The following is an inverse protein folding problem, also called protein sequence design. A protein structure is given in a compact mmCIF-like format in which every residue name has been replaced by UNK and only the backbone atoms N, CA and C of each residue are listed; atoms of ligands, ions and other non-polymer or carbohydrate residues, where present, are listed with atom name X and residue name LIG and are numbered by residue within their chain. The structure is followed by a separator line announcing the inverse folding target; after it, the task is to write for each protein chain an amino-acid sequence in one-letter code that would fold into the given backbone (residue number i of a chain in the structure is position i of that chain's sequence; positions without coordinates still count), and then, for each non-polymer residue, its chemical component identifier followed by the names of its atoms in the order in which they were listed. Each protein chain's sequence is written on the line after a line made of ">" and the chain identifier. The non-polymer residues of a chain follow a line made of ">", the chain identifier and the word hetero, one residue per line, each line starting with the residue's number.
data_IF_956545883916
#
_entry.id   IF_956545883916
#
_cell.length_a   1.000
_cell.length_b   1.000
_cell.length_c   1.000
_cell.angle_alpha   90.00
_cell.angle_beta   90.00
_cell.angle_gamma   90.00
#
_symmetry.space_group_name_H-M   'P 1'
#
loop_
_entity.id
_entity.type
_entity.pdbx_description
1 polymer ?
#
# COMPACT_ATOMS: atom_id res chain seq x y z
N UNK A 1 6.77 -23.43 -8.54
CA UNK A 1 7.70 -22.48 -8.37
C UNK A 1 7.11 -21.02 -8.67
N UNK A 2 6.95 -20.81 -10.33
CA UNK A 2 6.11 -19.65 -10.53
C UNK A 2 4.92 -19.38 -9.92
N UNK A 3 3.76 -20.43 -9.79
CA UNK A 3 2.64 -20.26 -9.73
C UNK A 3 2.36 -19.66 -8.01
N UNK A 4 3.21 -20.22 -7.38
CA UNK A 4 3.55 -19.67 -5.69
C UNK A 4 3.81 -17.85 -5.89
N UNK A 5 4.66 -17.85 -6.52
CA UNK A 5 5.05 -16.49 -6.59
C UNK A 5 3.73 -15.36 -7.27
N UNK A 6 3.12 -15.88 -8.15
CA UNK A 6 2.48 -15.23 -8.85
C UNK A 6 1.10 -15.20 -7.99
N UNK A 7 0.87 -16.62 -7.13
CA UNK A 7 -0.47 -16.24 -5.50
C UNK A 7 -0.03 -15.11 -4.57
N UNK A 8 1.53 -14.91 -4.56
CA UNK A 8 1.84 -13.92 -3.42
C UNK A 8 1.71 -12.72 -4.03
N UNK A 9 2.09 -12.65 -5.34
CA UNK A 9 1.46 -11.46 -5.50
C UNK A 9 0.20 -10.48 -5.75
N UNK A 10 -0.61 -11.86 -6.51
CA UNK A 10 -1.87 -11.62 -6.58
C UNK A 10 -2.79 -11.06 -4.90
N UNK A 11 -2.02 -11.53 -3.94
CA UNK A 11 -2.24 -11.00 -2.69
C UNK A 11 -2.06 -10.06 -2.25
N UNK A 12 -0.77 -9.73 -3.00
CA UNK A 12 -0.20 -8.54 -2.29
C UNK A 12 -1.05 -7.09 -3.24
N UNK A 13 -1.62 -7.46 -4.12
CA UNK A 13 -2.44 -6.47 -5.49
C UNK A 13 -3.83 -6.09 -4.81
N UNK A 14 -3.93 -7.53 -4.34
CA UNK A 14 -5.71 -6.83 -3.20
C UNK A 14 -5.46 -6.97 -2.29
N UNK A 15 -4.49 -6.72 -0.95
CA UNK A 15 -4.54 -6.22 0.08
C UNK A 15 -4.23 -4.51 -0.30
N UNK A 16 -3.63 -4.06 -1.65
CA UNK A 16 -2.76 -2.94 -1.53
C UNK A 16 -4.23 -2.53 -2.12
N UNK A 17 -5.07 -3.09 -2.97
CA UNK A 17 -6.23 -2.16 -3.54
C UNK A 17 -7.11 -1.98 -2.05
N UNK A 18 -7.34 -2.87 -1.40
CA UNK A 18 -8.76 -2.69 -0.05
C UNK A 18 -7.46 -1.47 0.89
N UNK A 19 -6.56 -1.35 0.94
CA UNK A 19 -5.93 -0.26 1.55
C UNK A 19 -6.20 1.10 0.87
N UNK A 20 -6.01 1.44 -0.63
CA UNK A 20 -5.80 2.33 -1.43
C UNK A 20 -7.78 2.42 -1.41
N UNK A 21 -8.12 1.65 -1.24
CA UNK A 21 -10.27 1.88 -0.82
C UNK A 21 -9.95 2.90 0.26
N UNK A 22 -9.55 2.02 1.63
CA UNK A 22 -9.88 3.16 2.76
C UNK A 22 -9.16 3.87 2.96
N UNK A 23 -8.19 4.46 2.39
CA UNK A 23 -7.28 5.54 2.39
C UNK A 23 -8.23 6.78 1.80
N UNK A 24 -8.81 6.49 0.60
CA UNK A 24 -9.75 7.39 -0.49
C UNK A 24 -11.33 7.38 0.63
N UNK A 25 -11.40 6.91 1.26
CA UNK A 25 -12.90 7.17 2.07
C UNK A 25 -12.38 7.81 4.08
N UNK A 26 -10.84 7.69 4.17
CA UNK A 26 -10.94 8.48 5.10
C UNK A 26 -10.85 10.36 4.93
N UNK A 27 -11.54 10.81 5.84
CA UNK A 27 -11.56 12.34 5.94
C UNK A 27 -9.74 12.73 5.82
N UNK A 28 -9.82 13.96 5.45
CA UNK A 28 -8.81 14.76 5.71
C UNK A 28 -8.25 14.90 6.36
N UNK A 29 -8.30 15.17 7.50
CA UNK A 29 -8.33 15.91 9.15
C UNK A 29 -7.86 14.16 9.88
N UNK A 30 -7.39 13.50 9.45
CA UNK A 30 -7.71 12.02 10.22
C UNK A 30 -6.00 11.79 10.06
N UNK A 31 -5.43 11.64 11.02
CA UNK A 31 -3.51 11.13 11.09
C UNK A 31 -3.71 9.99 10.87
N UNK A 32 -2.65 9.73 9.86
CA UNK A 32 -2.57 9.03 9.43
C UNK A 32 -1.41 7.86 9.81
N UNK A 33 -1.19 6.71 10.31
CA UNK A 33 0.68 6.20 10.71
C UNK A 33 1.27 5.40 9.56
N UNK A 34 2.31 5.69 8.80
CA UNK A 34 2.89 4.98 7.46
C UNK A 34 3.98 4.14 8.48
N UNK A 35 4.19 2.89 7.86
CA UNK A 35 5.33 2.00 7.90
C UNK A 35 6.30 2.37 7.03
N UNK A 36 7.32 2.94 7.67
CA UNK A 36 8.44 3.69 6.97
C UNK A 36 9.47 2.18 6.60
N UNK A 37 9.68 1.56 7.36
CA UNK A 37 10.79 0.45 7.32
C UNK A 37 9.90 -1.18 7.11
N UNK A 38 9.86 -1.88 6.08
CA UNK A 38 8.63 -3.06 6.14
C UNK A 38 9.47 -3.53 6.95
N UNK A 39 10.68 -3.96 7.59
CA UNK A 39 11.54 -4.75 8.12
C UNK A 39 10.95 -4.71 9.87
N UNK A 40 10.38 -3.47 10.50
CA UNK A 40 9.83 -3.15 11.42
C UNK A 40 8.38 -2.83 11.73
N UNK A 41 7.91 -3.10 12.62
CA UNK A 41 6.72 -3.04 13.14
C UNK A 41 6.91 -1.42 13.77
N UNK A 42 7.40 -0.38 13.61
CA UNK A 42 7.15 0.75 14.03
C UNK A 42 6.14 1.51 12.82
N UNK A 43 5.70 2.52 13.14
CA UNK A 43 4.95 3.62 12.85
C UNK A 43 5.16 4.42 12.95
N UNK A 44 5.42 5.45 11.82
CA UNK A 44 5.41 7.45 11.89
C UNK A 44 3.99 7.65 11.48
N UNK A 45 4.16 8.93 12.21
CA UNK A 45 2.68 10.39 11.70
C UNK A 45 2.99 10.43 10.66
N UNK A 46 2.38 10.21 9.74
CA UNK A 46 2.50 11.18 8.53
C UNK A 46 2.10 12.30 8.38
N UNK A 47 3.57 12.71 7.97
CA UNK A 47 3.65 14.43 7.44
C UNK A 47 2.18 14.95 6.67
N UNK A 48 2.22 14.02 5.51
CA UNK A 48 1.05 14.44 4.63
C UNK A 48 0.47 13.31 3.66
N UNK A 49 -1.01 13.10 4.20
CA UNK A 49 -2.08 12.06 3.90
C UNK A 49 -1.92 11.99 2.44
N UNK A 50 -1.73 13.25 1.70
CA UNK A 50 -1.81 12.89 0.25
C UNK A 50 -0.89 12.24 -0.39
N UNK A 51 0.24 12.88 0.04
CA UNK A 51 1.71 11.66 0.32
C UNK A 51 1.44 10.23 0.32
N UNK A 52 1.38 9.69 1.39
CA UNK A 52 0.80 8.35 1.57
C UNK A 52 -0.23 7.53 0.64
N UNK A 53 -1.14 8.40 0.08
CA UNK A 53 -2.36 8.24 -0.70
C UNK A 53 -1.42 7.51 -2.52
N UNK A 54 -0.53 8.91 -2.16
CA UNK A 54 0.02 8.70 -4.03
C UNK A 54 1.28 7.31 -3.83
N UNK A 55 2.18 7.44 -2.40
CA UNK A 55 2.71 6.29 -2.43
C UNK A 55 2.07 5.08 -2.47
N UNK A 56 1.06 4.57 -2.08
CA UNK A 56 0.27 3.69 -2.08
C UNK A 56 -0.47 3.31 -3.63
N UNK A 57 -0.35 4.17 -4.33
CA UNK A 57 -1.13 3.96 -5.82
C UNK A 57 -0.05 3.77 -6.56
N UNK A 58 0.97 4.65 -6.30
CA UNK A 58 2.39 3.79 -6.76
C UNK A 58 2.82 2.43 -7.06
N UNK A 59 2.35 2.08 -5.37
CA UNK A 59 3.74 0.56 -5.35
C UNK A 59 2.04 -0.35 -6.01
N UNK A 60 0.76 -0.41 -5.78
CA UNK A 60 -0.40 -0.78 -6.83
C UNK A 60 0.22 -0.84 -8.22
N UNK A 61 0.62 0.05 -8.79
CA UNK A 61 1.15 -0.01 -10.06
C UNK A 61 2.49 -0.20 -10.51
N UNK A 62 3.25 -0.37 -9.69
CA UNK A 62 4.52 -1.17 -9.62
C UNK A 62 4.17 -2.90 -9.28
N UNK A 63 3.67 -3.19 -8.66
CA UNK A 63 2.74 -4.64 -8.51
C UNK A 63 2.22 -5.14 -9.68
N UNK A 64 1.25 -4.66 -10.29
CA UNK A 64 0.76 -4.70 -11.48
C UNK A 64 1.76 -4.69 -12.74
N UNK A 65 2.46 -3.87 -12.75
CA UNK A 65 3.98 -4.18 -13.79
C UNK A 65 4.28 -5.48 -13.28
N UNK A 66 4.29 -5.91 -12.51
CA UNK A 66 5.35 -7.51 -12.66
C UNK A 66 4.29 -8.56 -12.83
N UNK A 67 2.98 -8.83 -13.04
CA UNK A 67 2.32 -9.64 -13.05
C UNK A 67 2.04 -9.48 -14.97
N UNK A 68 2.76 -8.72 -15.68
CA UNK A 68 2.84 -8.58 -17.14
C UNK A 68 3.67 -9.12 -17.97
#
# INVERSE_FOLDING_TARGET
>A
MADFQQALLDKQIQETKVLNAELSHLKPTTTLYERQVPSSNLFFLAKDNEQVKAKSAKFLTELEKQIK
#
